data_IF_345742782861
#
_entry.id   IF_345742782861
#
_cell.length_a   1.000
_cell.length_b   1.000
_cell.length_c   1.000
_cell.angle_alpha   90.00
_cell.angle_beta   90.00
_cell.angle_gamma   90.00
#
_symmetry.space_group_name_H-M   'P 1'
#
loop_
_entity.id
_entity.type
_entity.pdbx_description
1 polymer ?
#
# COMPACT_ATOMS: atom_id res chain seq x y z
N UNK A 1 -15.49 -28.69 -12.46
CA UNK A 1 -15.18 -27.26 -11.69
C UNK A 1 -13.88 -27.19 -13.12
N UNK A 2 -14.23 -25.42 -13.88
CA UNK A 2 -13.05 -25.55 -15.40
C UNK A 2 -12.12 -25.48 -14.38
N UNK A 3 -10.94 -25.99 -15.17
CA UNK A 3 -9.77 -26.14 -14.93
C UNK A 3 -8.74 -24.63 -15.25
N UNK A 4 -9.57 -23.65 -15.95
CA UNK A 4 -8.84 -22.45 -16.62
C UNK A 4 -10.16 -21.22 -16.64
N UNK A 5 -9.29 -20.73 -16.30
CA UNK A 5 -10.73 -19.23 -16.40
C UNK A 5 -11.39 -18.80 -17.62
N UNK A 6 -12.55 -18.63 -17.75
CA UNK A 6 -13.13 -18.17 -18.81
C UNK A 6 -12.88 -16.94 -19.84
N UNK A 7 -13.33 -16.96 -21.03
CA UNK A 7 -12.50 -15.41 -21.62
C UNK A 7 -12.76 -14.06 -20.72
N UNK A 8 -13.78 -13.75 -20.48
CA UNK A 8 -14.15 -12.93 -19.68
C UNK A 8 -13.74 -12.64 -18.39
N UNK A 9 -12.93 -13.50 -17.34
CA UNK A 9 -12.51 -13.97 -16.12
C UNK A 9 -11.36 -13.76 -16.83
N UNK A 10 -10.45 -14.36 -17.61
CA UNK A 10 -9.09 -13.72 -18.00
C UNK A 10 -9.08 -12.52 -18.76
N UNK A 11 -9.88 -11.97 -19.00
CA UNK A 11 -10.16 -10.35 -19.69
C UNK A 11 -9.55 -9.52 -18.53
N UNK A 12 -10.41 -9.94 -17.40
CA UNK A 12 -10.26 -8.90 -16.20
C UNK A 12 -9.28 -9.27 -15.37
N UNK A 13 -8.81 -10.36 -15.39
CA UNK A 13 -7.21 -10.68 -14.86
C UNK A 13 -6.08 -9.95 -15.11
N UNK A 14 -6.19 -10.19 -16.64
CA UNK A 14 -4.92 -9.35 -17.19
C UNK A 14 -4.78 -8.01 -16.98
N UNK A 15 -6.53 -7.25 -17.17
CA UNK A 15 -6.66 -6.08 -16.95
C UNK A 15 -6.05 -5.68 -15.41
N UNK A 16 -6.23 -6.16 -14.49
CA UNK A 16 -5.88 -6.41 -13.41
C UNK A 16 -4.91 -6.28 -13.06
N UNK A 17 -3.77 -7.49 -13.55
CA UNK A 17 -2.67 -6.80 -13.86
C UNK A 17 -1.85 -6.21 -14.12
N UNK A 18 -1.85 -5.56 -15.16
CA UNK A 18 -1.58 -4.60 -15.94
C UNK A 18 -1.79 -3.16 -15.05
N UNK A 19 -3.13 -2.65 -14.59
CA UNK A 19 -3.25 -1.71 -13.47
C UNK A 19 -2.26 -1.96 -12.35
N UNK A 20 -2.57 -3.37 -11.73
CA UNK A 20 -1.55 -2.67 -10.68
C UNK A 20 -0.39 -2.88 -10.91
N UNK A 21 0.21 -3.22 -11.65
CA UNK A 21 1.43 -2.51 -12.07
C UNK A 21 1.86 -1.16 -12.25
N UNK A 22 1.15 -0.64 -13.45
CA UNK A 22 1.39 0.74 -13.80
C UNK A 22 0.95 1.76 -12.85
N UNK A 23 -0.33 1.70 -12.72
CA UNK A 23 -1.06 2.51 -11.33
C UNK A 23 -0.15 3.64 -10.57
N UNK A 24 0.69 2.35 -9.78
CA UNK A 24 1.18 2.82 -8.57
C UNK A 24 2.70 3.79 -9.15
N UNK A 25 2.98 3.26 -10.55
CA UNK A 25 4.64 4.07 -11.14
C UNK A 25 3.88 5.66 -11.70
N UNK A 26 2.63 5.67 -12.33
CA UNK A 26 1.99 6.73 -12.75
C UNK A 26 1.89 7.85 -11.29
N UNK A 27 1.71 7.47 -10.81
CA UNK A 27 1.04 7.97 -9.56
C UNK A 27 2.08 8.80 -9.09
N UNK A 28 3.43 7.88 -8.76
CA UNK A 28 4.76 8.00 -8.26
C UNK A 28 5.10 8.71 -8.80
N UNK A 29 5.33 9.08 -10.39
CA UNK A 29 6.03 10.12 -11.39
C UNK A 29 5.71 11.96 -10.69
N UNK A 30 4.19 11.84 -10.49
CA UNK A 30 3.44 12.83 -10.24
C UNK A 30 4.20 13.73 -8.46
N UNK A 31 4.52 12.47 -7.36
CA UNK A 31 5.09 13.14 -6.30
C UNK A 31 6.58 13.02 -6.56
N UNK A 32 7.12 12.45 -7.52
CA UNK A 32 8.78 12.47 -7.91
C UNK A 32 9.02 13.91 -8.55
N UNK A 33 8.52 14.46 -8.95
CA UNK A 33 8.55 15.98 -10.10
C UNK A 33 8.07 16.97 -8.56
N UNK A 34 7.54 16.53 -7.27
CA UNK A 34 8.13 17.59 -6.56
C UNK A 34 8.86 16.90 -5.55
N UNK A 35 10.03 16.06 -6.20
CA UNK A 35 11.33 15.97 -5.21
C UNK A 35 10.77 15.38 -4.10
N UNK A 36 9.45 14.26 -3.82
CA UNK A 36 9.37 13.08 -3.04
C UNK A 36 9.27 11.86 -3.56
N UNK A 37 10.21 10.81 -3.44
CA UNK A 37 9.58 9.73 -4.04
C UNK A 37 8.90 9.04 -3.55
N UNK A 38 7.77 8.33 -4.94
CA UNK A 38 6.23 8.16 -4.17
C UNK A 38 6.72 7.24 -3.03
N UNK A 39 7.54 6.53 -2.87
CA UNK A 39 7.18 5.47 -1.85
C UNK A 39 7.39 5.52 -0.66
N UNK A 40 8.52 6.87 -0.20
CA UNK A 40 7.93 7.62 0.69
C UNK A 40 6.76 8.13 0.91
N UNK A 41 6.71 8.80 -0.31
CA UNK A 41 4.84 9.49 0.01
C UNK A 41 3.98 8.90 0.66
N UNK A 42 3.84 7.39 0.40
CA UNK A 42 3.22 6.32 1.32
C UNK A 42 2.69 6.00 2.48
N UNK A 43 4.43 5.82 2.82
CA UNK A 43 4.90 5.66 3.83
C UNK A 43 4.30 6.67 5.05
N UNK A 44 4.67 8.07 4.37
CA UNK A 44 4.34 8.93 5.69
C UNK A 44 3.10 9.47 5.62
N UNK A 45 2.20 9.33 4.47
CA UNK A 45 0.82 9.11 4.51
C UNK A 45 0.01 8.61 5.50
N UNK A 46 0.65 7.18 5.35
CA UNK A 46 -0.23 6.21 6.25
C UNK A 46 0.01 6.33 7.81
N UNK A 47 1.58 7.06 8.29
CA UNK A 47 1.46 7.46 9.35
C UNK A 47 1.43 8.98 9.75
N UNK A 48 1.13 9.27 8.63
CA UNK A 48 0.02 11.00 9.44
C UNK A 48 -1.41 10.35 9.18
N UNK A 49 -1.71 9.23 8.93
CA UNK A 49 -3.34 9.02 9.21
C UNK A 49 -3.18 7.95 11.26
N UNK A 50 -2.19 7.81 11.46
CA UNK A 50 -1.91 6.64 12.55
C UNK A 50 -1.88 7.89 13.84
N UNK A 51 -2.42 6.90 14.57
CA UNK A 51 -3.06 7.55 16.21
C UNK A 51 -1.33 7.91 16.48
N UNK A 52 -1.25 9.21 17.13
CA UNK A 52 -0.03 9.52 17.40
C UNK A 52 0.97 10.23 16.21
N UNK A 53 0.78 9.89 14.70
CA UNK A 53 1.25 9.80 13.33
C UNK A 53 2.52 8.62 13.72
N UNK A 54 2.12 7.71 14.72
CA UNK A 54 3.25 5.93 14.92
C UNK A 54 2.68 4.90 14.47
N UNK A 55 3.39 4.16 14.19
CA UNK A 55 3.11 2.98 13.99
C UNK A 55 4.62 1.53 13.93
N UNK A 56 3.91 0.63 14.34
CA UNK A 56 5.30 0.08 14.55
C UNK A 56 5.06 -0.65 12.75
N UNK A 57 7.02 -1.01 13.16
CA UNK A 57 7.68 -1.65 11.43
C UNK A 57 7.23 -2.39 11.40
N UNK A 58 6.56 -3.40 11.92
CA UNK A 58 5.77 -4.60 11.04
C UNK A 58 4.74 -4.17 10.22
N UNK A 59 3.38 -3.41 11.38
CA UNK A 59 2.46 -3.17 10.87
C UNK A 59 2.65 -2.51 9.77
N UNK A 60 3.42 -1.06 9.89
CA UNK A 60 3.91 -0.65 8.44
C UNK A 60 4.29 -1.38 7.43
N UNK A 61 4.97 -2.31 7.70
CA UNK A 61 5.27 -3.45 6.56
C UNK A 61 4.24 -3.74 5.98
N UNK A 62 3.64 -4.47 6.77
CA UNK A 62 2.06 -4.79 6.01
C UNK A 62 0.80 -3.93 5.34
N UNK A 63 0.71 -2.66 5.93
CA UNK A 63 -0.10 -1.34 5.34
C UNK A 63 0.57 -1.29 3.84
N UNK A 64 1.56 -1.15 3.77
CA UNK A 64 2.64 -0.68 2.53
C UNK A 64 2.43 -2.40 1.53
N UNK A 65 2.69 -3.56 2.28
CA UNK A 65 2.70 -4.50 1.27
C UNK A 65 3.55 -4.91 0.97
N UNK A 66 4.97 -4.64 1.84
CA UNK A 66 5.80 -4.71 1.68
C UNK A 66 7.13 -5.54 2.52
N UNK A 67 8.25 -5.92 2.24
CA UNK A 67 8.78 -6.86 3.06
C UNK A 67 9.76 -5.82 4.24
N UNK A 68 9.50 -6.33 5.47
CA UNK A 68 10.24 -5.36 6.44
C UNK A 68 11.39 -5.19 6.78
N UNK A 69 12.63 -5.36 5.73
CA UNK A 69 13.99 -5.02 5.07
C UNK A 69 13.81 -3.56 4.59
N UNK A 70 12.72 -4.14 3.61
CA UNK A 70 12.08 -3.08 2.46
C UNK A 70 11.86 -1.51 3.27
N UNK A 71 10.89 -1.64 4.28
CA UNK A 71 10.31 -0.56 5.13
C UNK A 71 11.55 0.14 5.79
N UNK A 72 12.45 -1.04 6.57
CA UNK A 72 13.28 -0.43 7.54
C UNK A 72 14.86 0.33 6.84
N UNK A 73 14.92 -0.38 5.32
CA UNK A 73 15.69 0.67 4.48
C UNK A 73 14.58 2.40 4.41
N UNK A 74 13.67 1.89 4.21
CA UNK A 74 12.99 3.21 3.57
C UNK A 74 12.55 4.49 4.45
N UNK A 75 12.46 3.90 5.87
CA UNK A 75 12.44 4.67 7.31
C UNK A 75 13.74 4.86 7.43
N UNK A 76 14.60 4.24 7.17
CA UNK A 76 16.21 5.03 7.42
C UNK A 76 16.19 6.20 6.63
N UNK A 77 16.50 6.17 4.92
CA UNK A 77 16.50 6.89 4.19
C UNK A 77 15.48 8.50 4.40
N UNK A 78 13.96 8.35 5.11
CA UNK A 78 13.42 9.20 5.96
C UNK A 78 13.73 9.66 7.18
N UNK A 79 14.59 8.98 7.86
CA UNK A 79 15.45 9.70 9.17
C UNK A 79 16.17 10.37 8.97
N UNK A 80 17.01 10.14 7.57
CA UNK A 80 18.26 10.80 7.34
C UNK A 80 18.04 12.05 6.96
N UNK A 81 16.42 12.21 6.26
CA UNK A 81 15.95 13.71 5.78
C UNK A 81 15.18 14.21 7.00
N UNK A 82 15.03 13.57 8.20
CA UNK A 82 14.15 14.43 9.59
C UNK A 82 12.82 14.03 9.24
N UNK A 83 12.41 13.37 8.34
CA UNK A 83 10.46 13.12 8.01
C UNK A 83 10.36 12.61 8.93
N UNK A 84 10.92 11.35 9.58
CA UNK A 84 10.49 10.16 10.22
C UNK A 84 11.30 10.24 11.41
N UNK A 85 11.35 9.63 12.61
CA UNK A 85 12.43 9.18 13.71
C UNK A 85 12.15 7.76 14.33
N UNK A 86 12.70 6.96 14.56
CA UNK A 86 12.53 5.52 15.34
C UNK A 86 12.68 5.73 16.62
N UNK A 87 11.51 5.25 16.88
CA UNK A 87 11.56 5.08 18.48
C UNK A 87 11.46 3.82 18.77
N UNK A 88 12.12 3.51 20.05
CA UNK A 88 11.71 2.31 20.94
C UNK A 88 10.76 2.10 21.60
N UNK A 89 9.49 1.34 21.10
CA UNK A 89 8.22 1.24 22.10
C UNK A 89 8.07 1.25 23.63
N UNK A 90 7.38 1.41 24.43
CA UNK A 90 7.88 1.87 25.26
C UNK A 90 6.97 0.20 25.83
N UNK A 91 6.16 -0.19 25.38
CA UNK A 91 5.30 -1.62 25.67
C UNK A 91 6.15 -2.52 25.30
N UNK A 92 6.90 -2.24 24.04
CA UNK A 92 7.68 -4.11 23.70
C UNK A 92 9.37 -3.21 23.36
N UNK A 93 10.03 -3.89 24.44
CA UNK A 93 11.08 -3.50 24.14
C UNK A 93 12.03 -4.23 23.00
N UNK A 94 11.39 -5.07 21.94
CA UNK A 94 12.21 -5.58 20.70
C UNK A 94 10.96 -4.84 19.71
N UNK A 95 9.84 -3.80 19.91
CA UNK A 95 8.97 -3.36 18.87
C UNK A 95 10.01 -1.63 18.58
N UNK A 96 10.31 -1.14 17.51
CA UNK A 96 10.68 -0.20 16.58
C UNK A 96 9.23 0.56 16.40
N UNK A 97 9.33 1.79 16.45
CA UNK A 97 7.66 2.88 15.84
C UNK A 97 8.65 3.39 15.14
N UNK A 98 8.04 3.47 14.01
CA UNK A 98 8.22 4.60 12.95
C UNK A 98 7.11 6.11 13.29
N UNK A 99 7.90 6.95 13.57
CA UNK A 99 7.20 8.11 14.05
C UNK A 99 7.02 9.59 13.13
N UNK A 100 6.36 10.06 12.25
CA UNK A 100 6.12 11.08 11.98
C UNK A 100 6.34 12.55 12.50
N UNK A 101 7.72 12.99 11.75
CA UNK A 101 7.81 14.85 12.59
C UNK A 101 6.82 16.10 11.94
N UNK A 102 7.04 16.87 12.80
CA UNK A 102 6.36 17.76 11.96
C UNK A 102 7.10 18.00 10.59
N UNK A 103 8.51 18.66 10.71
CA UNK A 103 8.36 18.57 9.36
C UNK A 103 7.82 17.44 8.33
N UNK A 104 8.40 16.15 8.14
CA UNK A 104 7.58 15.09 8.06
C UNK A 104 6.19 15.24 7.54
N UNK A 105 5.34 16.06 8.37
CA UNK A 105 3.95 16.12 8.34
C UNK A 105 3.63 17.23 7.18
N UNK A 106 4.51 18.36 7.18
CA UNK A 106 4.83 19.37 6.27
C UNK A 106 4.93 19.41 4.98
N UNK A 107 5.74 17.86 4.61
CA UNK A 107 6.33 17.02 3.53
C UNK A 107 4.93 16.88 3.05
N UNK A 108 3.77 15.72 3.56
CA UNK A 108 2.90 15.63 3.40
C UNK A 108 2.09 16.33 3.30
N UNK A 109 1.91 17.56 3.25
CA UNK A 109 0.62 18.09 3.35
C UNK A 109 0.76 19.09 2.09
N UNK A 110 2.35 19.41 1.42
CA UNK A 110 2.93 20.11 0.41
C UNK A 110 2.50 18.76 -0.78
N UNK A 111 3.01 17.66 -0.48
CA UNK A 111 3.10 16.64 -1.25
C UNK A 111 1.31 16.05 -2.09
N UNK A 112 0.74 16.26 -0.57
CA UNK A 112 -1.03 15.36 -1.18
C UNK A 112 -1.70 15.83 -2.20
N UNK A 113 -1.89 17.37 -2.36
CA UNK A 113 -2.42 17.88 -3.76
C UNK A 113 -1.94 17.36 -4.89
N UNK A 114 -0.99 16.90 -4.94
CA UNK A 114 -0.14 16.50 -6.38
C UNK A 114 -0.90 15.00 -6.31
N UNK A 115 -0.21 14.05 -5.10
CA UNK A 115 -0.76 12.91 -5.12
C UNK A 115 -2.58 12.78 -5.24
N UNK A 116 -3.37 13.51 -4.61
CA UNK A 116 -4.61 13.43 -4.92
C UNK A 116 -4.76 13.77 -6.50
N UNK A 117 -4.44 14.46 -6.81
CA UNK A 117 -4.58 14.76 -8.62
C UNK A 117 -4.26 14.15 -9.40
N UNK A 118 -3.46 13.45 -9.05
CA UNK A 118 -2.53 11.67 -9.75
C UNK A 118 -3.53 10.85 -9.65
N UNK A 119 -3.86 10.69 -8.70
CA UNK A 119 -4.70 9.45 -7.96
C UNK A 119 -6.26 9.55 -8.77
N UNK A 120 -6.88 10.59 -8.82
CA UNK A 120 -8.03 11.40 -9.82
C UNK A 120 -7.92 11.08 -10.78
N UNK A 121 -6.99 11.78 -11.49
CA UNK A 121 -6.68 11.49 -12.79
C UNK A 121 -6.29 10.10 -13.55
N UNK A 122 -5.81 9.67 -12.97
CA UNK A 122 -5.65 8.00 -13.62
C UNK A 122 -6.79 6.95 -13.06
N UNK A 123 -7.52 6.69 -11.92
CA UNK A 123 -8.35 5.97 -11.71
C UNK A 123 -9.77 6.63 -11.59
N UNK A 124 -10.02 7.61 -10.44
CA UNK A 124 -11.39 7.75 -10.33
C UNK A 124 -12.33 8.85 -10.85
N UNK A 125 -11.00 9.70 -12.15
CA UNK A 125 -12.09 10.25 -13.15
C UNK A 125 -12.20 9.51 -13.93
N UNK A 126 -11.80 8.18 -14.28
CA UNK A 126 -12.65 7.52 -15.74
C UNK A 126 -13.47 6.84 -15.26
N UNK A 127 -14.22 6.68 -13.53
CA UNK A 127 -15.16 6.05 -13.24
C UNK A 127 -16.37 6.80 -13.01
N UNK A 128 -17.26 6.81 -13.18
CA UNK A 128 -18.91 6.69 -12.84
C UNK A 128 -19.03 6.38 -11.68
N UNK A 129 -20.39 7.00 -10.98
CA UNK A 129 -20.60 7.12 -9.31
C UNK A 129 -20.91 4.96 -9.27
N UNK A 130 -21.44 4.60 -9.84
CA UNK A 130 -22.19 3.32 -10.08
C UNK A 130 -20.55 2.34 -10.36
N UNK A 131 -19.55 2.73 -11.29
CA UNK A 131 -18.74 1.52 -11.58
C UNK A 131 -17.86 1.85 -10.25
N UNK A 132 -17.76 3.16 -9.06
CA UNK A 132 -16.86 3.31 -7.96
C UNK A 132 -17.90 2.17 -6.52
N UNK A 133 -19.19 2.43 -6.90
CA UNK A 133 -19.84 1.48 -5.90
C UNK A 133 -19.21 -0.39 -6.09
N UNK A 134 -19.66 -0.66 -7.34
CA UNK A 134 -18.98 -2.00 -7.66
C UNK A 134 -17.47 -1.94 -7.38
N UNK A 135 -16.64 -1.16 -7.62
CA UNK A 135 -15.36 -1.48 -7.69
C UNK A 135 -15.03 -1.83 -5.77
N UNK A 136 -15.68 -0.96 -4.90
CA UNK A 136 -15.31 -0.63 -3.74
C UNK A 136 -16.00 -1.83 -3.01
N UNK A 137 -17.13 -2.72 -3.54
CA UNK A 137 -17.64 -3.83 -3.00
C UNK A 137 -16.60 -4.86 -4.03
N UNK A 138 -16.22 -5.13 -4.82
CA UNK A 138 -15.27 -6.04 -5.07
C UNK A 138 -14.09 -6.11 -4.41
N UNK A 139 -13.21 -4.71 -3.90
CA UNK A 139 -12.04 -4.78 -3.20
C UNK A 139 -12.30 -5.19 -1.82
N UNK A 140 -13.51 -4.47 -1.14
CA UNK A 140 -13.91 -5.81 0.12
C UNK A 140 -14.03 -6.99 0.44
N UNK A 141 -14.59 -7.19 -0.69
CA UNK A 141 -15.13 -8.89 -0.68
C UNK A 141 -13.51 -9.54 -0.87
N UNK A 142 -12.72 -9.56 -1.98
CA UNK A 142 -11.03 -9.74 -2.19
C UNK A 142 -10.40 -9.83 -1.12
N UNK A 143 -10.20 -8.41 -0.32
CA UNK A 143 -9.60 -8.28 1.18
C UNK A 143 -9.85 -9.22 2.35
N UNK A 144 -11.58 -9.16 2.37
CA UNK A 144 -11.95 -9.93 3.43
C UNK A 144 -11.55 -11.32 2.99
N UNK A 145 -11.47 -11.95 1.86
CA UNK A 145 -11.26 -13.52 1.36
C UNK A 145 -9.46 -13.64 1.71
N UNK A 146 -8.77 -12.75 1.60
CA UNK A 146 -7.50 -12.70 1.43
C UNK A 146 -6.76 -12.37 3.36
N UNK A 147 -7.41 -11.67 3.37
CA UNK A 147 -7.10 -11.75 5.12
C UNK A 147 -7.39 -12.84 6.10
N UNK A 148 -8.85 -13.53 5.86
CA UNK A 148 -9.48 -14.74 6.11
C UNK A 148 -8.57 -15.94 6.51
N UNK A 149 -7.93 -16.46 7.72
CA UNK A 149 -6.88 -17.49 7.62
C UNK A 149 -6.82 -18.57 7.07
N UNK A 150 -6.03 -18.95 6.17
CA UNK A 150 -6.19 -20.14 5.57
C UNK A 150 -6.99 -21.51 6.23
N UNK A 151 -7.99 -22.20 5.65
CA UNK A 151 -7.89 -22.71 6.16
C UNK A 151 -7.37 -24.26 6.21
N UNK A 152 -6.97 -24.78 7.24
CA UNK A 152 -6.72 -25.37 7.85
C UNK A 152 -6.47 -27.26 7.52
N UNK A 153 -5.65 -27.29 6.07
CA UNK A 153 -6.02 -28.46 5.50
C UNK A 153 -6.17 -28.82 4.39
N UNK A 154 -5.64 -27.91 3.69
CA UNK A 154 -5.31 -28.71 2.03
C UNK A 154 -4.13 -29.25 2.07
N UNK A 155 -4.08 -30.65 2.19
CA UNK A 155 -2.62 -31.24 2.00
C UNK A 155 -2.31 -31.26 0.61
N UNK A 156 -0.81 -30.87 0.40
CA UNK A 156 -0.27 -31.11 -0.60
C UNK A 156 -0.99 -32.22 -1.68
N UNK A 157 -0.85 -32.27 -2.93
CA UNK A 157 -1.50 -33.44 -3.91
C UNK A 157 0.12 -33.61 -4.00
N UNK A 158 -0.48 -35.31 -3.89
CA UNK A 158 0.86 -36.01 -3.99
C UNK A 158 1.76 -36.05 -5.37
N UNK A 159 2.89 -36.12 -5.26
CA UNK A 159 3.27 -36.23 -6.32
C UNK A 159 3.30 -36.96 -7.82
N UNK A 160 3.22 -36.13 -8.96
CA UNK A 160 2.70 -37.03 -10.32
C UNK A 160 3.70 -38.41 -10.12
N UNK A 161 2.84 -40.02 -10.88
CA UNK A 161 4.05 -41.19 -10.62
C UNK A 161 5.37 -40.95 -11.86
#
# INVERSE_FOLDING_TARGET
MPTWLDDDEQRVWRGYLAVSRRLPDAIARETQEAGMPGAYYIIMAILSEAPGRQMRMSELAERVSSSPSRISHAVDRLAERGWVRRERSETDRRGNLAVLTEEGMAVVERAAPRHVRAVRENLFDLLSREQLAVLDEVFAAVLERLEAPAPKGRAAPPPPP
#
